data_IF_672484951524
#
_entry.id   IF_672484951524
#
_cell.length_a   1.000
_cell.length_b   1.000
_cell.length_c   1.000
_cell.angle_alpha   90.00
_cell.angle_beta   90.00
_cell.angle_gamma   90.00
#
_symmetry.space_group_name_H-M   'P 1'
#
loop_
_entity.id
_entity.type
_entity.pdbx_description
1 polymer ?
#
# COMPACT_ATOMS: atom_id res chain seq x y z
N UNK A 1 -11.49 10.57 -8.57
CA UNK A 1 -11.86 9.59 -7.89
C UNK A 1 -10.90 9.26 -6.07
N UNK A 2 -11.76 9.12 -5.69
CA UNK A 2 -10.77 9.38 -3.86
C UNK A 2 -10.10 8.03 -4.00
N UNK A 3 -8.35 7.79 -3.73
CA UNK A 3 -7.86 7.06 -3.53
C UNK A 3 -7.83 5.86 -2.20
N UNK A 4 -8.78 6.42 -1.72
CA UNK A 4 -8.92 5.29 -0.25
C UNK A 4 -10.29 4.37 -0.76
N UNK A 5 -11.18 5.37 -1.97
CA UNK A 5 -12.54 4.41 -2.23
C UNK A 5 -12.07 3.54 -2.82
N UNK A 6 -11.06 3.79 -4.12
CA UNK A 6 -10.74 2.93 -5.20
C UNK A 6 -10.34 1.39 -4.17
N UNK A 7 -9.02 1.77 -3.61
CA UNK A 7 -8.57 0.46 -2.73
C UNK A 7 -9.33 0.08 -1.86
N UNK A 8 -10.68 1.01 -1.36
CA UNK A 8 -11.44 0.13 -0.70
C UNK A 8 -12.46 -0.99 -1.33
N UNK A 9 -12.75 -0.57 -2.70
CA UNK A 9 -13.27 -1.09 -3.85
C UNK A 9 -12.44 -2.70 -4.19
N UNK A 10 -11.21 -2.20 -4.04
CA UNK A 10 -10.76 -3.60 -4.55
C UNK A 10 -10.65 -4.58 -3.90
N UNK A 11 -10.08 -3.97 -2.50
CA UNK A 11 -10.19 -5.15 -1.62
C UNK A 11 -11.83 -5.68 -0.82
N UNK A 12 -12.59 -5.18 -1.34
CA UNK A 12 -13.97 -5.50 -0.79
C UNK A 12 -14.14 -6.68 -2.25
N UNK A 13 -14.07 -6.48 -3.53
CA UNK A 13 -14.50 -7.26 -4.42
C UNK A 13 -13.03 -8.58 -4.03
N UNK A 14 -12.07 -8.28 -3.46
CA UNK A 14 -11.59 -9.68 -3.57
C UNK A 14 -11.28 -10.25 -2.07
N UNK A 15 -11.81 -9.49 -1.14
CA UNK A 15 -11.77 -10.56 0.19
C UNK A 15 -13.21 -10.33 0.87
N UNK A 16 -14.27 -9.66 0.26
CA UNK A 16 -15.84 -9.87 0.76
C UNK A 16 -15.73 -8.79 1.92
N UNK A 17 -14.69 -7.91 2.66
CA UNK A 17 -14.73 -7.48 3.84
C UNK A 17 -14.36 -5.67 3.50
N UNK A 18 -15.07 -4.90 3.94
CA UNK A 18 -14.50 -3.77 4.13
C UNK A 18 -13.71 -3.45 5.11
N UNK A 19 -12.55 -2.76 4.49
CA UNK A 19 -11.30 -1.77 4.88
C UNK A 19 -11.36 -0.17 5.07
N UNK A 20 -10.65 0.27 5.96
CA UNK A 20 -10.68 1.54 5.76
C UNK A 20 -9.49 2.04 4.88
N UNK A 21 -9.54 2.56 3.59
CA UNK A 21 -8.53 2.74 2.90
C UNK A 21 -7.66 3.98 3.26
N UNK A 22 -7.90 4.78 4.31
CA UNK A 22 -7.28 6.37 4.68
C UNK A 22 -6.31 5.31 5.72
N UNK A 23 -6.87 4.32 6.35
CA UNK A 23 -5.69 3.82 7.49
C UNK A 23 -4.75 3.04 6.51
N UNK A 24 -4.89 2.34 5.64
CA UNK A 24 -3.84 1.84 5.07
C UNK A 24 -2.65 2.10 3.93
N UNK A 25 -3.32 3.22 4.08
CA UNK A 25 -2.37 5.07 3.12
C UNK A 25 -1.26 5.40 4.07
N UNK A 26 -1.94 5.62 5.36
CA UNK A 26 -1.24 6.07 6.80
C UNK A 26 -0.28 4.94 7.24
N UNK A 27 -0.63 3.92 7.22
CA UNK A 27 0.86 3.05 7.68
C UNK A 27 1.45 2.43 6.42
N UNK A 28 1.13 2.98 4.77
CA UNK A 28 2.13 2.58 4.02
C UNK A 28 2.98 3.57 3.95
N UNK A 29 2.48 5.19 4.64
CA UNK A 29 3.31 6.76 4.18
C UNK A 29 4.24 6.34 5.30
N UNK A 30 3.48 5.59 6.75
CA UNK A 30 4.47 5.66 7.63
C UNK A 30 5.90 4.83 7.72
N UNK A 31 5.43 3.26 6.54
CA UNK A 31 6.39 2.38 6.28
C UNK A 31 7.66 2.94 5.26
N UNK A 32 6.79 3.24 4.18
CA UNK A 32 7.60 4.03 2.94
C UNK A 32 8.55 5.41 3.73
N UNK A 33 8.23 6.22 4.84
CA UNK A 33 9.49 7.30 5.34
C UNK A 33 10.31 6.84 5.68
N UNK A 34 10.47 5.64 5.72
CA UNK A 34 11.84 5.16 6.24
C UNK A 34 12.70 4.01 5.52
N UNK A 35 11.76 4.47 3.66
CA UNK A 35 12.26 3.41 2.71
C UNK A 35 13.03 4.09 2.06
N UNK A 36 14.28 3.68 1.55
CA UNK A 36 14.66 4.06 0.30
C UNK A 36 13.99 4.26 -0.98
N UNK A 37 14.46 4.78 -2.10
CA UNK A 37 14.10 4.53 -3.48
C UNK A 37 13.59 3.37 -4.44
N UNK A 38 12.73 3.24 -4.81
CA UNK A 38 12.65 1.80 -5.60
C UNK A 38 11.87 0.70 -5.53
N UNK A 39 11.07 -0.28 -6.02
CA UNK A 39 10.09 -0.73 -5.63
C UNK A 39 10.65 -1.87 -4.91
N UNK A 40 9.75 -2.08 -3.68
CA UNK A 40 9.88 -3.01 -2.32
C UNK A 40 8.67 -3.58 -1.38
N UNK A 41 8.68 -4.52 -1.28
CA UNK A 41 7.88 -5.07 -0.41
C UNK A 41 8.03 -4.22 1.24
N UNK A 42 7.14 -3.60 1.53
CA UNK A 42 7.28 -3.14 3.26
C UNK A 42 6.32 -3.90 3.92
N UNK A 43 6.34 -4.28 5.40
CA UNK A 43 5.30 -4.63 6.21
C UNK A 43 4.73 -3.79 6.89
N UNK A 44 3.49 -4.78 6.55
CA UNK A 44 1.81 -3.91 7.20
C UNK A 44 1.13 -4.55 8.67
N UNK A 45 0.37 -4.39 8.80
CA UNK A 45 -0.45 -4.76 9.46
C UNK A 45 -0.17 -6.44 9.73
N UNK A 46 -0.34 -6.56 10.96
CA UNK A 46 0.64 -7.82 11.22
C UNK A 46 -0.43 -8.67 12.74
N UNK A 47 -1.11 -9.27 12.81
CA UNK A 47 -2.18 -9.80 13.64
C UNK A 47 -2.38 -10.80 13.73
N UNK A 48 -2.79 -11.46 14.63
CA UNK A 48 -2.82 -13.09 15.25
C UNK A 48 -3.80 -13.58 14.16
N UNK A 49 -4.26 -13.12 13.03
CA UNK A 49 -5.35 -13.75 12.01
C UNK A 49 -4.60 -13.91 10.75
N UNK A 50 -3.88 -12.45 10.27
CA UNK A 50 -3.78 -11.60 9.10
C UNK A 50 -2.33 -11.13 9.08
N UNK A 51 -1.20 -11.55 8.25
CA UNK A 51 0.00 -10.94 8.39
C UNK A 51 -0.68 -10.10 6.36
N UNK A 52 -0.47 -8.76 6.65
CA UNK A 52 -0.29 -7.76 5.44
C UNK A 52 0.89 -7.23 4.61
N UNK A 53 1.26 -7.02 3.65
CA UNK A 53 2.38 -7.02 3.25
C UNK A 53 2.46 -5.76 2.28
N UNK A 54 2.94 -4.77 1.91
CA UNK A 54 2.15 -3.94 0.25
C UNK A 54 3.67 -3.82 -0.19
N UNK A 55 3.39 -3.94 -1.67
CA UNK A 55 4.32 -3.67 -2.65
C UNK A 55 4.39 -2.28 -3.13
N UNK A 56 5.28 -1.16 -2.62
CA UNK A 56 4.96 -0.18 -3.05
C UNK A 56 6.38 0.70 -4.00
N UNK A 57 5.92 1.54 -4.77
CA UNK A 57 6.75 1.94 -5.45
C UNK A 57 7.46 3.54 -5.02
N UNK A 58 8.71 4.05 -4.74
CA UNK A 58 9.07 5.16 -3.83
C UNK A 58 9.95 5.69 -5.07
N UNK A 59 9.31 6.71 -5.57
CA UNK A 59 10.04 7.97 -6.63
C UNK A 59 10.23 9.22 -5.89
N UNK A 60 11.56 9.56 -6.15
CA UNK A 60 11.71 10.94 -5.36
C UNK A 60 12.45 11.56 -6.68
N UNK A 61 11.63 12.60 -7.25
CA UNK A 61 11.61 13.94 -8.34
C UNK A 61 12.24 15.23 -7.45
N UNK A 62 13.29 15.94 -7.58
CA UNK A 62 14.06 16.97 -7.49
C UNK A 62 13.05 18.00 -8.34
N UNK A 63 12.43 18.92 -7.25
CA UNK A 63 11.86 19.84 -7.87
C UNK A 63 12.28 21.28 -8.11
N UNK A 64 13.21 21.35 -8.89
CA UNK A 64 13.90 22.97 -8.98
C UNK A 64 13.56 24.37 -9.11
N UNK A 65 12.40 24.04 -9.36
CA UNK A 65 11.46 25.25 -9.50
C UNK A 65 11.33 26.33 -7.93
N UNK A 66 11.07 24.87 -6.96
CA UNK A 66 10.75 24.96 -5.35
C UNK A 66 12.07 24.65 -4.99
N UNK A 67 12.87 24.28 -4.90
CA UNK A 67 14.88 23.74 -4.37
C UNK A 67 14.03 22.52 -3.09
N UNK A 68 13.07 21.96 -3.46
CA UNK A 68 12.96 20.65 -2.96
C UNK A 68 12.26 19.18 -3.36
N UNK A 69 12.66 18.32 -2.44
CA UNK A 69 12.49 16.93 -3.05
C UNK A 69 11.05 16.43 -2.76
N UNK A 70 10.38 16.30 -3.76
CA UNK A 70 8.74 15.54 -3.96
C UNK A 70 9.26 14.10 -3.92
N UNK A 71 8.46 13.60 -3.00
CA UNK A 71 8.10 11.77 -2.84
C UNK A 71 7.17 11.71 -3.37
N UNK A 72 7.09 10.50 -4.46
CA UNK A 72 5.64 9.97 -5.16
C UNK A 72 5.71 8.53 -4.10
N UNK A 73 4.79 8.15 -3.83
CA UNK A 73 4.32 6.84 -3.19
C UNK A 73 3.65 5.85 -3.91
N UNK A 74 3.77 4.87 -4.90
CA UNK A 74 2.36 3.99 -5.47
C UNK A 74 2.35 3.23 -4.85
N UNK A 75 1.14 2.20 -4.23
CA UNK A 75 0.64 0.76 -4.27
C UNK A 75 0.28 0.55 -5.54
N UNK A 76 1.30 -1.34 -6.03
CA UNK A 76 0.60 -1.90 -6.59
C UNK A 76 0.37 -2.93 -6.57
N UNK A 77 0.60 -3.83 -5.25
CA UNK A 77 -0.07 -5.23 -4.77
C UNK A 77 0.28 -5.02 -2.98
N UNK A 78 -1.14 -5.56 -2.75
CA UNK A 78 -1.39 -6.13 -1.03
C UNK A 78 -1.19 -7.71 -1.58
N UNK A 79 0.25 -8.18 0.03
CA UNK A 79 -0.39 -9.56 0.19
C UNK A 79 -0.99 -9.66 1.43
N UNK A 80 -2.09 -10.27 1.58
CA UNK A 80 -2.70 -11.07 3.02
C UNK A 80 -2.17 -12.60 3.16
N UNK A 81 -1.76 -12.74 3.71
CA UNK A 81 -1.43 -14.07 4.53
C UNK A 81 -2.32 -14.06 5.75
N UNK A 82 -3.71 -15.41 5.83
CA UNK A 82 -4.30 -15.69 6.41
C UNK A 82 -2.88 -16.81 7.64
N UNK A 83 -3.03 -16.65 8.41
CA UNK A 83 -2.29 -17.14 9.77
C UNK A 83 -2.55 -18.52 10.17
N UNK A 84 -4.05 -18.93 10.05
CA UNK A 84 -4.44 -20.35 10.73
C UNK A 84 -4.62 -20.88 9.36
N UNK A 85 -4.75 -20.49 8.28
CA UNK A 85 -4.63 -21.46 6.53
C UNK A 85 -3.48 -21.52 5.81
N UNK A 86 -2.80 -20.43 6.44
CA UNK A 86 -1.62 -20.29 5.52
C UNK A 86 -1.77 -19.66 4.03
N UNK A 87 -3.54 -19.57 3.93
CA UNK A 87 -3.59 -19.00 2.46
C UNK A 87 -2.69 -17.48 2.17
N UNK A 88 -2.37 -17.47 0.96
CA UNK A 88 -1.97 -16.03 0.81
C UNK A 88 -3.04 -15.60 -0.39
N UNK A 89 -3.43 -14.33 -0.09
CA UNK A 89 -4.39 -13.81 -1.56
C UNK A 89 -3.38 -12.37 -1.89
N UNK A 90 -3.53 -12.12 -2.89
CA UNK A 90 -2.50 -11.18 -3.54
C UNK A 90 -4.02 -9.83 -4.38
N UNK A 91 -3.46 -9.28 -3.99
CA UNK A 91 -4.52 -7.88 -4.44
C UNK A 91 -3.81 -6.65 -5.11
N UNK A 92 -4.03 -7.00 -6.54
CA UNK A 92 -3.57 -5.76 -7.52
C UNK A 92 -4.35 -4.68 -7.38
N UNK A 93 -3.20 -3.59 -6.78
CA UNK A 93 -3.83 -2.08 -6.92
C UNK A 93 -3.89 -1.24 -7.93
N UNK A 94 -2.75 -2.18 -9.14
CA UNK A 94 -2.57 -1.11 -10.56
C UNK A 94 -3.55 -0.11 -10.96
N UNK A 95 -3.80 1.13 -10.56
CA UNK A 95 -4.65 2.32 -10.89
C UNK A 95 -5.16 3.15 -9.59
N UNK A 96 -4.39 3.31 -8.43
CA UNK A 96 -4.50 3.72 -6.88
C UNK A 96 -3.48 4.62 -7.59
N UNK A 97 -2.83 5.65 -7.88
CA UNK A 97 -1.63 6.80 -7.75
C UNK A 97 -1.74 7.79 -7.02
N UNK A 98 -0.72 8.18 -6.17
CA UNK A 98 -0.68 9.31 -5.21
C UNK A 98 -0.24 10.54 -6.05
#
# INVERSE_FOLDING_TARGET
>A
MDRNRILEEILFKKTGRTFSGSSIWEEIERAAGEAEEGSRWIAGQDNTLEKWEYYIEISRTYDPDFDQWETSISLEEIKITDKKTGRVTYVQVFGAEL
#
